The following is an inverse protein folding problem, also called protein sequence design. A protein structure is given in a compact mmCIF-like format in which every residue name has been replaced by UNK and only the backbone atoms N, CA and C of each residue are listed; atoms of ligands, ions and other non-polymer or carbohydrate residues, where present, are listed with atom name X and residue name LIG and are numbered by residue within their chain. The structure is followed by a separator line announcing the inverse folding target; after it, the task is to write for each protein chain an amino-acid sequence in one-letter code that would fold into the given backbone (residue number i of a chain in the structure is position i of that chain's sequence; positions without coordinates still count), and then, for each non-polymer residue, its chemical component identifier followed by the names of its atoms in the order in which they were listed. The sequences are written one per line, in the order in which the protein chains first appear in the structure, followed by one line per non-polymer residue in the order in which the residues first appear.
data_IF_982898458906
#
_entry.id   IF_982898458906
#
_cell.length_a   1.000
_cell.length_b   1.000
_cell.length_c   1.000
_cell.angle_alpha   90.00
_cell.angle_beta   90.00
_cell.angle_gamma   90.00
#
_symmetry.space_group_name_H-M   'P 1'
#
loop_
_entity.id
_entity.type
_entity.pdbx_description
1 polymer ?
#
# COMPACT_ATOMS: atom_id res chain seq x y z
N UNK A 1 17.73 19.82 -4.12
CA UNK A 1 17.05 21.06 -5.25
C UNK A 1 17.27 20.74 -6.50
N UNK A 2 15.73 20.52 -6.96
CA UNK A 2 16.12 20.31 -7.95
C UNK A 2 16.94 20.02 -9.12
N UNK A 3 17.17 18.03 -9.14
CA UNK A 3 18.01 18.08 -9.83
C UNK A 3 17.38 16.60 -10.40
N UNK A 4 18.23 15.64 -11.86
CA UNK A 4 17.64 14.50 -11.87
C UNK A 4 17.33 13.28 -11.14
N UNK A 5 18.68 13.65 -9.76
CA UNK A 5 18.64 12.16 -8.96
C UNK A 5 17.72 12.65 -7.69
N UNK A 6 17.67 14.02 -7.79
CA UNK A 6 16.48 14.47 -6.28
C UNK A 6 15.03 14.28 -6.77
N UNK A 7 14.82 14.14 -8.06
CA UNK A 7 13.50 13.47 -8.57
C UNK A 7 13.31 11.88 -9.27
N UNK A 8 14.71 11.76 -9.56
CA UNK A 8 14.77 10.45 -9.71
C UNK A 8 14.51 9.34 -8.80
N UNK A 9 15.35 9.24 -7.50
CA UNK A 9 15.31 8.57 -6.21
C UNK A 9 14.07 8.74 -5.28
N UNK A 10 13.44 9.92 -5.20
CA UNK A 10 12.47 9.71 -4.52
C UNK A 10 11.41 9.57 -5.13
N UNK A 11 11.23 9.55 -6.69
CA UNK A 11 10.36 8.70 -7.66
C UNK A 11 10.40 7.14 -7.34
N UNK A 12 11.56 7.23 -7.54
CA UNK A 12 11.68 5.36 -7.45
C UNK A 12 10.82 4.11 -5.89
N UNK A 13 11.27 5.48 -5.01
CA UNK A 13 10.70 5.09 -3.52
C UNK A 13 9.64 5.03 -3.87
N UNK A 14 8.77 6.24 -3.76
CA UNK A 14 7.17 6.34 -3.79
C UNK A 14 6.45 5.26 -4.89
N UNK A 15 7.34 4.73 -6.09
CA UNK A 15 6.79 3.74 -6.96
C UNK A 15 6.73 2.50 -6.18
N UNK A 16 7.78 1.85 -5.37
CA UNK A 16 8.46 0.73 -5.12
C UNK A 16 7.45 0.89 -3.79
N UNK A 17 7.08 1.60 -2.71
CA UNK A 17 5.87 2.03 -1.89
C UNK A 17 4.33 1.54 -2.56
N UNK A 18 4.55 2.31 -3.44
CA UNK A 18 3.22 2.14 -3.95
C UNK A 18 2.92 0.49 -4.29
N UNK A 19 3.50 0.12 -5.70
CA UNK A 19 3.40 -1.28 -6.28
C UNK A 19 3.70 -2.13 -4.42
N UNK A 20 4.41 -2.00 -3.66
CA UNK A 20 4.58 -3.02 -2.45
C UNK A 20 3.31 -2.48 -2.01
N UNK A 21 2.13 -1.67 -1.73
CA UNK A 21 0.86 -1.50 -1.29
C UNK A 21 -0.17 -2.23 -2.39
N UNK A 22 0.18 -1.89 -3.68
CA UNK A 22 -1.05 -2.24 -4.70
C UNK A 22 -1.46 -4.33 -4.37
N UNK A 23 0.36 -4.45 -4.75
CA UNK A 23 0.08 -5.80 -4.54
C UNK A 23 -0.21 -6.51 -2.75
N UNK A 24 -0.03 -5.83 -1.92
CA UNK A 24 -0.32 -6.83 -0.32
C UNK A 24 -2.10 -6.15 -0.16
N UNK A 25 -2.44 -5.18 -0.68
CA UNK A 25 -3.53 -4.73 -0.69
C UNK A 25 -4.69 -5.59 -1.47
N UNK A 26 -4.19 -6.55 -2.89
CA UNK A 26 -4.70 -6.89 -3.61
C UNK A 26 -5.11 -8.60 -3.54
N UNK A 27 -3.66 -8.51 -2.76
CA UNK A 27 -3.58 -9.92 -2.34
C UNK A 27 -4.47 -10.43 -0.81
N UNK A 28 -4.39 -9.38 0.07
CA UNK A 28 -5.27 -9.46 1.20
C UNK A 28 -6.77 -9.92 1.09
N UNK A 29 -7.26 -8.60 -0.02
CA UNK A 29 -8.39 -8.77 -0.48
C UNK A 29 -8.96 -9.98 -1.05
N UNK A 30 -7.91 -10.44 -2.50
CA UNK A 30 -8.22 -11.90 -2.46
C UNK A 30 -8.51 -13.31 -1.59
N UNK A 31 -7.78 -12.92 -0.61
CA UNK A 31 -7.76 -14.19 0.48
C UNK A 31 -8.83 -13.61 1.14
N UNK A 32 -9.34 -12.35 1.39
CA UNK A 32 -10.11 -12.54 2.42
C UNK A 32 -10.99 -11.58 1.69
N UNK A 33 -12.43 -11.89 0.81
CA UNK A 33 -13.12 -10.47 0.18
C UNK A 33 -14.19 -10.01 1.03
N UNK A 34 -14.76 -11.02 2.10
CA UNK A 34 -15.56 -10.51 3.26
C UNK A 34 -15.41 -9.91 4.29
N UNK A 35 -13.91 -10.45 4.88
CA UNK A 35 -13.60 -9.43 6.18
C UNK A 35 -12.45 -8.69 5.90
N UNK A 36 -12.16 -8.11 4.51
CA UNK A 36 -10.70 -6.95 3.87
C UNK A 36 -11.17 -5.88 5.26
N UNK A 37 -9.71 -5.82 5.95
CA UNK A 37 -9.31 -4.52 6.62
C UNK A 37 -7.88 -3.86 6.02
N UNK A 38 -8.13 -2.65 5.88
CA UNK A 38 -6.94 -2.09 5.15
C UNK A 38 -5.65 -1.86 6.63
N UNK A 39 -4.64 -2.09 6.07
CA UNK A 39 -3.45 -1.64 6.53
C UNK A 39 -3.17 -0.80 6.26
N UNK A 40 -1.82 0.00 6.89
CA UNK A 40 -1.36 1.29 6.60
C UNK A 40 -0.22 0.96 6.25
N UNK A 41 0.80 0.25 6.84
CA UNK A 41 1.77 -0.76 6.32
C UNK A 41 1.60 -2.03 6.34
N UNK A 42 2.57 -2.93 5.52
CA UNK A 42 2.58 -3.90 5.56
C UNK A 42 3.74 -4.51 5.98
N UNK A 43 3.43 -5.77 7.10
CA UNK A 43 5.20 -6.56 7.71
C UNK A 43 5.45 -7.47 6.49
N UNK A 44 6.87 -7.79 6.56
CA UNK A 44 7.97 -8.98 5.83
C UNK A 44 7.94 -10.40 6.68
N UNK A 45 8.06 -11.57 6.22
CA UNK A 45 8.75 -12.54 6.83
C UNK A 45 9.84 -12.03 7.72
N UNK A 46 10.99 -11.89 6.99
CA UNK A 46 12.12 -11.80 7.66
C UNK A 46 12.25 -10.68 8.89
N UNK A 47 11.61 -9.78 8.16
CA UNK A 47 11.97 -8.25 8.68
C UNK A 47 10.39 -7.64 9.18
N UNK A 48 9.97 -7.52 10.13
CA UNK A 48 8.56 -7.01 10.34
C UNK A 48 8.43 -5.78 9.58
N UNK A 49 9.15 -5.24 10.03
CA UNK A 49 9.19 -3.26 9.67
C UNK A 49 9.92 -2.87 8.94
N UNK A 50 10.58 -3.81 7.81
CA UNK A 50 11.26 -3.42 6.63
C UNK A 50 10.95 -2.27 5.94
N UNK A 51 9.89 -2.46 5.66
CA UNK A 51 8.97 -0.69 4.73
C UNK A 51 9.35 0.71 5.74
N UNK A 52 8.86 0.67 6.50
CA UNK A 52 8.88 1.36 7.66
C UNK A 52 10.61 1.64 8.11
N UNK A 53 11.28 0.97 7.92
CA UNK A 53 12.48 0.99 8.34
C UNK A 53 13.32 1.55 6.60
N UNK A 54 12.73 1.13 5.31
CA UNK A 54 13.08 1.70 4.54
C UNK A 54 12.75 3.31 4.41
N UNK A 55 11.64 3.22 4.82
CA UNK A 55 11.11 5.08 4.92
C UNK A 55 11.83 5.93 5.73
N UNK A 56 12.39 5.69 6.70
CA UNK A 56 13.40 6.00 7.25
C UNK A 56 14.41 6.19 7.36
N UNK A 57 15.10 5.55 6.88
CA UNK A 57 16.84 5.39 6.00
C UNK A 57 16.50 6.49 4.73
N UNK A 58 15.52 6.27 3.78
CA UNK A 58 15.42 6.72 2.69
C UNK A 58 15.37 8.30 3.27
N UNK A 59 14.58 8.53 4.27
CA UNK A 59 14.29 9.94 4.76
C UNK A 59 15.37 10.55 5.75
N UNK A 60 16.29 9.86 6.05
CA UNK A 60 17.26 10.37 6.65
C UNK A 60 18.69 10.49 5.38
N UNK A 61 18.46 10.11 4.46
CA UNK A 61 19.50 10.02 3.91
C UNK A 61 19.01 11.33 2.87
N UNK A 62 17.41 11.52 2.53
CA UNK A 62 17.15 12.72 1.86
C UNK A 62 17.39 13.70 3.10
N UNK A 63 17.37 14.19 4.19
CA UNK A 63 17.91 15.25 4.84
C UNK A 63 19.35 15.20 4.86
N UNK A 64 20.29 14.17 5.05
CA UNK A 64 21.54 14.53 4.84
C UNK A 64 22.14 15.16 3.26
N UNK A 65 21.18 14.72 2.93
CA UNK A 65 21.29 15.14 0.97
C UNK A 65 21.06 16.61 0.57
N UNK A 66 19.99 16.77 1.48
CA UNK A 66 19.59 18.55 1.38
C UNK A 66 20.09 19.35 1.81
N UNK A 67 20.25 19.04 3.35
CA UNK A 67 21.15 19.90 4.44
C UNK A 67 22.37 19.81 4.67
N UNK A 68 23.33 19.07 4.32
CA UNK A 68 24.74 18.68 4.71
C UNK A 68 25.43 18.23 3.65
N UNK A 69 24.96 17.32 2.52
CA UNK A 69 26.44 16.90 1.70
C UNK A 69 25.64 17.30 0.14
N UNK A 70 24.64 18.09 -0.30
CA UNK A 70 24.10 18.02 -1.59
C UNK A 70 25.01 20.13 -1.47
N UNK A 71 24.68 20.46 -0.42
CA UNK A 71 24.99 21.85 -0.76
C UNK A 71 26.57 22.20 -0.85
N UNK A 72 27.51 23.11 -0.71
CA UNK A 72 28.72 23.32 -1.38
C UNK A 72 29.23 23.70 -0.22
N UNK A 73 28.73 24.52 0.74
CA UNK A 73 28.87 24.33 2.18
C UNK A 73 28.38 23.75 3.03
N UNK A 74 29.07 22.23 3.70
CA UNK A 74 28.39 21.31 4.06
C UNK A 74 27.86 21.99 5.25
N UNK A 75 27.42 22.85 5.61
CA UNK A 75 26.77 23.39 6.82
C UNK A 75 25.35 24.04 6.40
N UNK A 76 24.23 23.55 7.27
CA UNK A 76 22.94 24.37 6.87
C UNK A 76 23.15 25.82 7.25
N UNK A 77 23.66 26.16 8.22
CA UNK A 77 23.65 27.70 8.47
C UNK A 77 25.01 28.46 7.96
N UNK A 78 24.82 29.74 7.91
CA UNK A 78 25.57 30.91 7.99
C UNK A 78 26.76 31.13 9.08
N UNK A 79 27.39 31.83 9.07
CA UNK A 79 28.24 32.03 10.02
C UNK A 79 27.99 32.77 11.41
N UNK A 80 26.91 33.76 10.57
CA UNK A 80 25.53 34.65 11.93
C UNK A 80 24.55 33.67 12.77
N UNK A 81 24.46 32.35 11.98
CA UNK A 81 23.46 31.32 12.56
C UNK A 81 22.31 31.44 11.70
N UNK A 82 21.91 32.03 10.73
CA UNK A 82 20.96 32.48 10.30
C UNK A 82 21.14 31.41 8.92
N UNK A 83 19.92 31.03 8.17
CA UNK A 83 19.79 30.05 7.02
C UNK A 83 19.93 31.13 5.67
N UNK A 84 21.31 30.64 5.15
CA UNK A 84 21.27 31.32 4.03
C UNK A 84 20.16 31.00 2.61
N UNK A 85 19.81 31.93 2.01
CA UNK A 85 18.64 32.13 1.26
C UNK A 85 18.91 30.95 0.03
N UNK A 86 20.25 30.59 -0.24
CA UNK A 86 20.39 29.16 -1.41
C UNK A 86 20.07 28.29 -0.30
N UNK A 87 19.85 27.70 0.53
CA UNK A 87 19.64 26.98 1.46
C UNK A 87 17.96 26.57 1.91
N UNK A 88 17.48 27.79 1.89
CA UNK A 88 16.12 27.72 2.22
C UNK A 88 14.61 26.73 1.28
N UNK A 89 15.13 26.35 0.51
CA UNK A 89 14.28 25.38 -0.31
C UNK A 89 15.17 24.05 0.15
N UNK A 90 16.30 24.01 0.68
CA UNK A 90 16.38 22.95 1.04
C UNK A 90 15.82 21.88 2.55
N UNK A 91 15.86 23.54 3.25
CA UNK A 91 15.05 23.23 5.10
C UNK A 91 13.48 22.64 4.40
N UNK A 92 13.29 23.05 3.49
CA UNK A 92 11.67 23.10 2.96
C UNK A 92 11.82 21.47 2.55
N UNK A 93 12.31 21.13 1.48
CA UNK A 93 12.39 19.46 1.25
C UNK A 93 12.99 18.70 2.10
N UNK A 94 13.84 19.19 3.21
CA UNK A 94 13.96 18.64 4.80
C UNK A 94 12.70 18.45 5.79
N UNK A 95 12.24 19.12 5.27
CA UNK A 95 10.72 18.54 6.23
C UNK A 95 9.88 18.10 5.93
N UNK A 96 9.47 18.32 4.37
CA UNK A 96 8.55 17.03 3.64
C UNK A 96 8.91 15.81 4.15
N UNK A 97 10.50 15.40 4.23
CA UNK A 97 11.39 14.13 4.41
C UNK A 97 11.23 13.65 5.83
N UNK A 98 11.34 14.26 7.04
CA UNK A 98 11.28 14.66 8.04
C UNK A 98 10.12 14.13 8.42
N UNK A 99 8.59 14.52 7.84
CA UNK A 99 7.22 13.94 8.30
C UNK A 99 6.72 12.82 7.66
N UNK A 100 7.63 12.20 6.73
CA UNK A 100 7.31 10.90 6.11
C UNK A 100 8.31 10.04 7.51
N UNK A 101 9.83 10.17 8.21
CA UNK A 101 10.27 9.89 9.29
C UNK A 101 9.40 9.37 10.49
N UNK A 102 8.65 11.12 10.93
CA UNK A 102 7.74 10.71 11.75
C UNK A 102 6.78 9.75 11.69
N UNK A 103 6.08 9.73 10.49
CA UNK A 103 5.04 8.73 10.26
C UNK A 103 5.38 7.24 10.41
N UNK A 104 7.06 7.14 10.08
CA UNK A 104 7.24 5.33 9.80
C UNK A 104 8.18 5.06 11.09
N UNK A 105 8.45 6.32 11.64
CA UNK A 105 9.03 5.84 13.59
C UNK A 105 7.53 5.97 14.26
N UNK A 106 7.10 6.64 14.01
CA UNK A 106 5.42 6.53 15.00
C UNK A 106 4.38 5.39 14.73
N UNK A 107 5.05 4.70 13.30
CA UNK A 107 4.38 3.30 13.20
C UNK A 107 4.66 2.50 14.22
N UNK A 108 6.09 2.15 13.93
CA UNK A 108 6.79 1.41 15.12
C UNK A 108 6.53 1.70 16.03
N UNK A 109 6.36 2.67 16.63
CA UNK A 109 6.19 3.09 18.46
C UNK A 109 4.61 2.53 18.43
N UNK A 110 3.79 2.77 17.58
CA UNK A 110 2.30 2.17 17.66
C UNK A 110 1.98 0.88 18.03
N UNK A 111 2.80 -0.04 17.00
CA UNK A 111 2.82 -1.34 16.85
C UNK A 111 3.54 -1.91 17.98
N UNK A 112 4.51 -1.54 18.03
CA UNK A 112 5.30 -2.05 19.68
C UNK A 112 4.30 -1.88 20.83
N UNK A 113 3.69 -0.34 20.92
CA UNK A 113 2.84 0.03 22.47
C UNK A 113 2.21 -1.16 22.86
N UNK A 114 2.22 -1.94 24.13
CA UNK A 114 1.61 -2.82 24.29
C UNK A 114 0.26 -2.27 25.55
N UNK A 115 -0.02 -0.63 25.19
CA UNK A 115 -1.10 0.04 25.84
C UNK A 115 -2.49 -0.62 25.15
N UNK A 116 -3.49 -0.75 26.18
CA UNK A 116 -4.67 -1.18 25.82
C UNK A 116 -5.96 -0.27 24.58
N UNK A 117 -4.93 0.05 23.89
CA UNK A 117 -5.45 1.09 22.49
C UNK A 117 -5.83 -0.29 21.60
N UNK A 118 -7.20 -0.18 21.15
CA UNK A 118 -8.00 -0.73 19.98
C UNK A 118 -6.70 -0.80 18.55
N UNK A 119 -6.46 -1.70 17.97
CA UNK A 119 -6.26 -2.05 17.06
C UNK A 119 -6.14 -0.94 15.62
N UNK A 120 -7.54 -0.76 15.51
CA UNK A 120 -7.98 -0.26 14.62
C UNK A 120 -7.92 1.45 14.75
N UNK A 121 -7.84 1.96 16.04
CA UNK A 121 -7.19 3.42 16.20
C UNK A 121 -6.64 3.25 16.58
N UNK A 122 -4.82 2.41 16.22
CA UNK A 122 -3.37 2.50 16.47
C UNK A 122 -3.16 2.48 14.44
N UNK A 123 -4.05 1.99 13.89
CA UNK A 123 -3.76 1.96 12.39
C UNK A 123 -4.92 3.35 11.65
N UNK A 124 -5.88 3.70 12.55
CA UNK A 124 -6.15 5.89 11.94
C UNK A 124 -5.48 6.31 12.59
N UNK A 125 -4.73 6.14 13.78
CA UNK A 125 -3.22 7.02 14.01
C UNK A 125 -2.65 7.07 12.83
N UNK A 126 -2.06 6.39 12.49
CA UNK A 126 -0.97 6.06 11.47
C UNK A 126 -1.26 6.44 10.30
N UNK A 127 -2.61 6.00 9.82
CA UNK A 127 -3.04 6.90 8.45
C UNK A 127 -3.45 8.45 8.64
N UNK A 128 -3.78 9.02 9.66
CA UNK A 128 -3.23 10.12 10.06
C UNK A 128 -1.62 10.92 10.37
N UNK A 129 -1.15 10.43 10.81
CA UNK A 129 0.50 10.71 10.28
C UNK A 129 0.43 10.41 8.76
N UNK A 130 0.18 9.77 8.09
CA UNK A 130 0.35 9.64 6.71
C UNK A 130 -0.06 10.82 6.07
N UNK A 131 -1.32 11.14 6.52
CA UNK A 131 -2.16 12.25 5.74
C UNK A 131 -1.23 13.78 6.20
N UNK A 132 -0.79 13.58 7.20
CA UNK A 132 -0.15 15.29 7.57
C UNK A 132 0.93 15.03 6.90
N UNK A 133 1.30 13.79 6.65
CA UNK A 133 2.70 13.75 5.71
C UNK A 133 2.50 13.89 4.02
N UNK A 134 1.78 13.50 3.44
CA UNK A 134 0.83 13.76 2.07
C UNK A 134 0.37 15.32 2.42
N UNK A 135 0.05 15.75 3.27
CA UNK A 135 -0.50 17.13 3.61
C UNK A 135 0.59 18.23 3.55
N UNK A 136 1.55 18.06 4.45
CA UNK A 136 3.15 18.54 4.68
C UNK A 136 3.54 18.85 2.86
N UNK A 137 3.72 17.74 1.98
CA UNK A 137 3.78 17.51 1.17
C UNK A 137 3.28 18.12 -0.66
N UNK A 138 1.73 18.44 -0.11
CA UNK A 138 1.05 19.27 -0.97
C UNK A 138 1.25 20.72 -1.01
N UNK A 139 1.58 20.89 0.21
CA UNK A 139 1.56 22.56 0.83
C UNK A 139 2.69 23.15 0.64
N UNK A 140 3.73 22.28 1.08
CA UNK A 140 5.39 22.61 0.47
C UNK A 140 5.47 22.33 -1.29
N UNK A 141 5.14 21.58 -2.07
CA UNK A 141 5.68 21.44 -3.36
C UNK A 141 4.23 22.36 -4.18
N UNK A 142 2.95 22.72 -3.58
CA UNK A 142 2.13 24.23 -3.89
C UNK A 142 3.00 25.86 -3.72
N UNK A 143 3.85 25.97 -3.02
CA UNK A 143 4.48 26.82 -2.12
C UNK A 143 5.53 27.07 -3.77
N UNK A 144 6.37 26.01 -3.51
CA UNK A 144 7.63 25.55 -4.76
C UNK A 144 7.17 25.66 -5.49
N UNK A 145 6.24 25.06 -6.25
CA UNK A 145 5.47 25.14 -7.17
C UNK A 145 5.12 26.83 -8.04
N UNK A 146 4.66 27.55 -6.75
CA UNK A 146 4.48 28.67 -7.44
C UNK A 146 5.78 29.49 -7.90
N UNK A 147 6.76 29.15 -7.27
CA UNK A 147 8.48 29.35 -7.59
C UNK A 147 8.46 29.39 -9.00
N UNK A 148 8.34 28.15 -9.80
CA UNK A 148 8.33 27.42 -10.90
C UNK A 148 7.31 28.02 -12.00
N UNK A 149 7.12 29.06 -12.92
CA UNK A 149 6.84 29.70 -14.04
C UNK A 149 7.24 28.59 -15.38
N UNK A 150 6.23 28.27 -15.71
CA UNK A 150 6.60 27.87 -17.19
C UNK A 150 6.43 26.16 -17.44
N UNK A 151 7.13 25.22 -17.86
CA UNK A 151 7.26 23.99 -18.31
C UNK A 151 7.27 22.87 -16.96
N UNK A 152 8.38 23.30 -15.92
CA UNK A 152 8.36 22.91 -14.53
C UNK A 152 7.54 22.86 -13.77
N UNK A 153 7.05 24.09 -13.61
CA UNK A 153 5.34 24.08 -12.58
C UNK A 153 4.16 23.99 -13.40
N UNK A 154 4.10 23.57 -14.61
CA UNK A 154 3.34 22.02 -15.42
C UNK A 154 3.71 21.07 -14.80
N UNK A 155 4.55 20.13 -15.02
CA UNK A 155 5.02 18.98 -14.03
C UNK A 155 4.57 18.60 -12.89
N UNK A 156 5.16 20.13 -12.48
CA UNK A 156 4.79 20.15 -10.50
C UNK A 156 3.16 20.46 -10.13
N UNK A 157 2.28 20.77 -11.11
CA UNK A 157 0.93 21.22 -10.92
C UNK A 157 0.60 20.06 -10.93
N UNK A 158 0.71 18.77 -12.00
CA UNK A 158 -0.14 17.60 -12.31
C UNK A 158 0.31 16.48 -11.09
N UNK A 159 1.82 16.75 -10.50
CA UNK A 159 2.23 15.91 -9.60
C UNK A 159 1.45 15.65 -8.07
N UNK A 160 1.04 17.60 -8.23
CA UNK A 160 -0.19 17.95 -6.78
C UNK A 160 -1.41 17.37 -7.32
N UNK A 161 -1.32 17.03 -8.27
CA UNK A 161 -3.25 16.04 -8.53
C UNK A 161 -3.39 14.96 -8.01
N UNK A 162 -1.58 14.17 -8.59
CA UNK A 162 -1.69 12.70 -7.62
C UNK A 162 -1.39 12.74 -6.09
N UNK A 163 -0.76 13.62 -5.89
CA UNK A 163 -0.87 13.88 -3.98
C UNK A 163 -2.18 14.31 -3.57
N UNK A 164 -3.25 15.04 -4.29
CA UNK A 164 -4.18 15.21 -3.31
C UNK A 164 -5.08 14.32 -3.29
N UNK A 165 -5.22 13.07 -4.34
CA UNK A 165 -5.90 11.75 -4.39
C UNK A 165 -4.94 10.93 -3.43
N UNK A 166 -3.83 10.51 -2.91
CA UNK A 166 -3.18 9.78 -2.31
C UNK A 166 -3.79 11.04 -0.73
N UNK A 167 -4.14 11.58 -0.30
CA UNK A 167 -4.40 12.93 0.40
C UNK A 167 -5.38 12.41 1.34
N UNK A 168 -6.43 12.45 0.24
CA UNK A 168 -7.83 12.39 -0.01
C UNK A 168 -8.05 10.60 0.18
N UNK A 169 -7.54 10.22 -0.51
CA UNK A 169 -8.04 8.49 0.16
C UNK A 169 -7.31 8.61 1.53
N UNK A 170 -6.27 8.76 2.08
CA UNK A 170 -5.68 8.33 3.25
C UNK A 170 -6.27 8.43 4.49
N UNK A 171 -7.29 10.03 3.95
CA UNK A 171 -8.27 10.71 5.10
C UNK A 171 -9.62 9.72 5.03
N UNK A 172 -9.74 9.22 4.04
CA UNK A 172 -11.06 8.42 3.69
C UNK A 172 -10.70 7.22 4.20
N UNK A 173 -9.36 6.76 4.32
CA UNK A 173 -8.70 5.16 5.12
C UNK A 173 -9.27 5.35 6.41
N UNK A 174 -9.36 6.33 7.18
CA UNK A 174 -10.03 6.46 8.45
C UNK A 174 -10.92 6.12 9.13
N UNK A 175 -12.50 6.75 7.79
CA UNK A 175 -13.40 6.58 7.91
C UNK A 175 -14.09 5.41 7.72
N UNK A 176 -13.27 4.55 6.29
CA UNK A 176 -13.64 3.52 5.66
C UNK A 176 -12.65 2.57 5.83
N UNK A 177 -12.03 1.86 7.09
CA UNK A 177 -11.05 0.97 6.66
C UNK A 177 -11.23 -0.42 6.13
N UNK A 178 -12.18 -0.53 5.98
CA UNK A 178 -13.19 -1.63 5.08
C UNK A 178 -13.58 -1.59 3.55
N UNK A 179 -12.77 -0.82 3.15
CA UNK A 179 -13.17 -0.14 1.85
C UNK A 179 -11.90 -1.02 0.95
N UNK A 180 -11.91 -1.66 0.27
CA UNK A 180 -10.63 -2.33 -0.36
C UNK A 180 -10.69 -0.87 -1.78
N UNK A 181 -11.79 -0.99 -1.96
CA UNK A 181 -11.42 0.21 -2.95
C UNK A 181 -10.42 1.86 -2.41
N UNK A 182 -10.93 2.43 -1.44
CA UNK A 182 -9.60 3.41 -0.50
C UNK A 182 -8.64 3.12 -1.34
N UNK A 183 -8.34 1.94 -0.16
CA UNK A 183 -6.87 1.42 -0.21
C UNK A 183 -5.86 1.13 -1.52
N UNK A 184 -7.04 0.89 -2.53
CA UNK A 184 -6.55 0.04 -4.10
C UNK A 184 -6.61 1.90 -4.47
N UNK A 185 -6.95 2.44 -4.79
CA UNK A 185 -6.84 3.63 -5.42
C UNK A 185 -5.95 4.72 -4.57
N UNK A 186 -5.41 5.00 -3.31
CA UNK A 186 -4.56 5.38 -2.48
C UNK A 186 -3.13 4.76 -3.18
N UNK A 187 -3.22 3.25 -3.22
CA UNK A 187 -1.78 2.65 -3.48
C UNK A 187 -1.31 2.67 -4.88
N UNK A 188 -2.55 2.96 -5.50
CA UNK A 188 -2.32 3.48 -7.25
C UNK A 188 -1.72 4.91 -7.41
N UNK A 189 -2.12 5.88 -6.81
CA UNK A 189 -2.03 6.91 -6.93
C UNK A 189 -0.37 7.37 -6.07
N UNK A 190 0.01 6.52 -5.19
CA UNK A 190 1.25 6.51 -4.49
C UNK A 190 2.55 6.27 -5.35
N UNK A 191 1.98 5.01 -6.52
CA UNK A 191 2.47 4.50 -7.48
C UNK A 191 2.97 5.17 -8.33
N UNK A 192 1.52 6.25 -8.51
CA UNK A 192 1.64 6.68 -9.76
C UNK A 192 2.09 8.08 -9.64
N UNK A 193 2.58 8.50 -7.98
CA UNK A 193 3.64 10.01 -8.35
C UNK A 193 4.38 9.99 -8.16
N UNK A 194 4.92 8.02 -7.72
CA UNK A 194 6.98 7.62 -7.88
C UNK A 194 7.19 7.58 -9.39
N UNK A 195 6.22 7.27 -10.43
CA UNK A 195 6.61 7.05 -11.69
C UNK A 195 6.46 8.38 -12.19
N UNK A 196 5.80 9.57 -11.93
CA UNK A 196 5.45 10.87 -12.67
C UNK A 196 6.88 11.87 -12.38
N UNK A 197 7.11 10.99 -10.71
CA UNK A 197 8.53 12.16 -10.36
C UNK A 197 10.01 11.56 -11.11
N UNK A 198 9.68 10.29 -11.31
CA UNK A 198 10.76 9.48 -12.32
C UNK A 198 10.89 10.28 -13.70
N UNK A 199 9.35 10.32 -14.13
CA UNK A 199 9.28 11.01 -15.77
C UNK A 199 9.98 12.64 -15.75
N UNK A 200 9.29 13.33 -14.84
CA UNK A 200 9.92 15.15 -14.36
C UNK A 200 11.02 14.88 -14.44
N UNK A 201 11.78 14.33 -13.90
CA UNK A 201 13.22 13.79 -13.70
C UNK A 201 13.88 13.24 -15.16
N UNK A 202 13.70 12.51 -15.43
CA UNK A 202 14.07 12.31 -17.45
C UNK A 202 14.15 13.57 -18.17
N UNK A 203 12.44 13.84 -17.85
CA UNK A 203 12.19 15.02 -18.73
C UNK A 203 13.26 16.14 -18.94
N UNK A 204 13.17 16.64 -18.38
CA UNK A 204 13.77 18.23 -17.28
C UNK A 204 15.38 18.62 -17.71
N UNK A 205 15.54 17.00 -17.30
CA UNK A 205 17.31 17.46 -16.88
C UNK A 205 17.92 16.56 -18.36
N UNK A 206 17.14 15.97 -19.22
CA UNK A 206 17.95 15.34 -20.28
C UNK A 206 17.43 15.72 -21.47
N UNK A 207 19.18 16.90 -21.98
CA UNK A 207 18.69 17.42 -22.97
C UNK A 207 17.82 16.97 -24.59
N UNK A 208 18.08 15.92 -24.43
CA UNK A 208 17.01 14.99 -25.89
C UNK A 208 15.80 15.00 -25.95
N UNK A 209 15.47 15.43 -24.47
CA UNK A 209 13.84 15.00 -24.58
C UNK A 209 13.21 16.42 -24.11
N UNK A 210 13.85 17.49 -24.76
CA UNK A 210 13.24 18.63 -23.95
C UNK A 210 12.30 18.88 -25.36
N UNK A 211 11.47 19.56 -24.90
CA UNK A 211 10.53 20.40 -26.18
C UNK A 211 11.03 21.07 -26.65
N UNK A 212 10.36 20.86 -28.63
CA UNK A 212 11.38 21.65 -29.38
C UNK A 212 10.46 23.21 -29.01
N UNK A 213 12.00 24.07 -29.13
CA UNK A 213 11.92 25.49 -28.77
C UNK A 213 11.92 25.56 -27.38
N UNK A 214 12.53 24.65 -26.90
CA UNK A 214 12.64 24.97 -25.06
C UNK A 214 14.43 24.41 -24.72
N UNK A 215 14.94 25.12 -24.47
CA UNK A 215 16.47 24.84 -23.72
C UNK A 215 16.48 24.80 -22.24
N UNK A 216 17.67 23.74 -21.68
CA UNK A 216 17.96 24.50 -20.17
C UNK A 216 18.91 25.57 -20.60
N UNK A 217 18.29 26.22 -19.30
CA UNK A 217 18.67 27.60 -19.04
C UNK A 217 19.38 27.55 -17.51
N UNK A 218 20.59 28.09 -17.41
CA UNK A 218 21.14 28.23 -15.86
C UNK A 218 20.95 29.85 -15.18
N UNK A 219 19.70 29.45 -14.03
CA UNK A 219 19.50 30.69 -13.59
C UNK A 219 19.69 30.74 -12.14
N UNK A 220 20.61 31.47 -11.70
CA UNK A 220 21.23 31.06 -10.07
C UNK A 220 21.27 29.84 -9.33
N UNK A 221 22.65 29.10 -10.76
CA UNK A 221 22.74 27.62 -10.19
C UNK A 221 21.86 26.83 -10.24
N UNK A 222 20.34 26.96 -10.65
CA UNK A 222 19.40 25.90 -11.25
C UNK A 222 19.16 25.98 -12.46
N UNK A 223 18.91 24.50 -12.85
CA UNK A 223 19.07 24.41 -14.07
C UNK A 223 17.32 24.12 -14.14
N UNK A 224 16.49 25.30 -15.44
CA UNK A 224 15.43 25.42 -15.69
C UNK A 224 15.31 24.97 -16.81
N UNK A 225 14.00 24.99 -17.24
CA UNK A 225 13.84 24.83 -18.74
C UNK A 225 13.04 26.12 -18.98
N UNK A 226 13.60 26.89 -19.98
CA UNK A 226 12.83 27.99 -21.04
C UNK A 226 12.80 27.72 -21.92
N UNK A 227 11.63 28.46 -22.80
CA UNK A 227 10.75 27.95 -24.27
C UNK A 227 11.42 29.99 -24.72
N UNK A 228 11.71 29.55 -26.38
CA UNK A 228 11.91 31.08 -26.68
C UNK A 228 10.92 31.90 -27.51
N UNK A 229 9.77 31.22 -26.88
CA UNK A 229 7.97 31.76 -27.38
C UNK A 229 6.90 31.51 -26.71
N UNK A 230 5.82 32.18 -26.50
CA UNK A 230 4.59 31.26 -25.90
C UNK A 230 4.28 30.58 -26.70
N UNK A 231 4.29 30.18 -28.21
CA UNK A 231 3.81 28.91 -29.00
C UNK A 231 4.30 28.15 -28.39
N UNK A 232 5.76 28.02 -28.15
CA UNK A 232 6.95 26.90 -27.94
C UNK A 232 6.68 26.30 -26.36
N UNK A 233 5.93 27.57 -25.30
CA UNK A 233 5.45 27.59 -24.52
C UNK A 233 4.52 26.81 -24.14
N UNK A 234 3.06 26.90 -24.95
CA UNK A 234 2.08 26.24 -25.35
C UNK A 234 2.54 24.69 -25.74
N UNK A 235 3.17 24.94 -26.25
CA UNK A 235 3.39 23.49 -26.68
C UNK A 235 3.99 22.41 -26.02
N UNK A 236 4.84 23.03 -25.32
CA UNK A 236 5.66 22.33 -24.23
C UNK A 236 4.47 21.83 -22.72
N UNK A 237 3.75 22.70 -22.60
CA UNK A 237 2.67 22.81 -21.41
C UNK A 237 1.60 21.42 -22.45
N UNK A 238 1.17 21.82 -23.45
CA UNK A 238 0.40 20.85 -23.95
C UNK A 238 0.77 18.97 -23.74
N UNK A 239 2.54 19.26 -24.56
CA UNK A 239 3.11 17.59 -24.34
C UNK A 239 2.83 17.14 -23.09
N UNK A 240 3.23 17.98 -21.83
CA UNK A 240 3.09 17.29 -20.51
C UNK A 240 1.99 16.66 -20.19
N UNK A 241 0.92 17.22 -20.58
CA UNK A 241 -0.58 17.20 -20.41
C UNK A 241 -0.75 15.81 -21.19
N UNK A 242 -0.99 15.83 -22.07
CA UNK A 242 -0.41 14.33 -23.46
C UNK A 242 -0.07 13.29 -22.14
N UNK A 243 1.61 13.35 -21.78
CA UNK A 243 2.22 12.83 -22.26
C UNK A 243 1.99 11.96 -20.15
N UNK A 244 0.89 12.55 -19.22
CA UNK A 244 0.40 12.39 -18.06
C UNK A 244 -0.49 11.75 -18.37
N UNK A 245 -1.40 12.01 -19.21
CA UNK A 245 -2.70 11.64 -19.50
C UNK A 245 -2.41 9.95 -20.07
N UNK A 246 -1.09 10.09 -21.09
CA UNK A 246 -1.26 8.35 -21.91
C UNK A 246 -0.23 7.84 -20.69
N UNK A 247 0.66 8.17 -19.59
CA UNK A 247 1.12 7.60 -18.61
C UNK A 247 0.04 7.06 -17.20
N UNK A 248 -1.06 7.76 -17.06
CA UNK A 248 -2.49 7.49 -16.63
C UNK A 248 -3.16 6.70 -17.18
N UNK A 249 -3.34 6.50 -18.32
CA UNK A 249 -3.88 5.72 -19.02
C UNK A 249 -3.17 4.20 -19.26
N UNK A 250 -1.94 4.15 -19.20
CA UNK A 250 -0.95 2.92 -19.32
C UNK A 250 -1.26 2.32 -17.51
N UNK A 251 -1.09 3.75 -16.74
CA UNK A 251 -1.24 2.50 -14.82
C UNK A 251 -2.41 2.01 -14.88
N UNK A 252 -3.70 2.83 -15.66
CA UNK A 252 -4.52 2.24 -15.30
C UNK A 252 -4.66 0.93 -16.02
N UNK A 253 -4.52 0.41 -17.05
CA UNK A 253 -4.44 -0.91 -18.11
C UNK A 253 -3.55 -1.68 -17.25
N UNK A 254 -2.51 -1.30 -16.68
CA UNK A 254 -1.43 -2.11 -15.67
C UNK A 254 -2.24 -2.56 -14.68
N UNK A 255 -2.74 -1.48 -13.37
CA UNK A 255 -3.37 -1.85 -12.29
C UNK A 255 -4.67 -2.53 -12.19
N UNK A 256 -5.68 -2.80 -13.81
CA UNK A 256 -6.56 -3.44 -14.10
C UNK A 256 -6.17 -5.33 -14.40
N UNK A 257 -5.46 -5.25 -14.98
CA UNK A 257 -4.44 -6.28 -15.21
C UNK A 257 -3.76 -7.32 -13.79
N UNK A 258 -3.19 -5.99 -13.57
CA UNK A 258 -2.50 -6.96 -12.24
C UNK A 258 -3.29 -7.27 -11.21
N UNK A 259 -4.74 -6.67 -11.27
CA UNK A 259 -5.73 -6.93 -10.12
C UNK A 259 -6.36 -8.47 -10.64
N UNK A 260 -6.68 -8.78 -11.81
CA UNK A 260 -7.21 -9.95 -12.54
C UNK A 260 -6.43 -10.41 -12.23
N UNK A 261 -5.03 -10.63 -12.95
CA UNK A 261 -3.84 -11.71 -12.30
C UNK A 261 -3.90 -12.05 -11.51
N UNK A 262 -3.49 -11.13 -9.96
CA UNK A 262 -3.51 -11.78 -8.87
C UNK A 262 -4.68 -12.06 -7.83
N UNK A 263 -6.00 -11.69 -8.57
CA UNK A 263 -7.33 -12.89 -7.96
C UNK A 263 -7.20 -14.21 -8.21
N UNK A 264 -6.68 -13.84 -9.94
CA UNK A 264 -6.67 -15.42 -10.26
C UNK A 264 -5.67 -16.70 -9.16
N UNK A 265 -4.63 -15.77 -9.24
CA UNK A 265 -3.19 -16.69 -8.90
C UNK A 265 -3.80 -16.79 -6.85
N UNK A 266 -3.99 -16.00 -6.35
CA UNK A 266 -4.85 -16.26 -5.05
C UNK A 266 -6.49 -16.44 -4.70
N UNK A 267 -7.02 -16.09 -5.36
CA UNK A 267 -8.29 -16.43 -5.06
C UNK A 267 -8.95 -17.97 -5.53
N UNK A 268 -8.14 -18.53 -6.29
CA UNK A 268 -8.28 -20.05 -6.71
C UNK A 268 -7.25 -20.54 -5.72
N UNK A 269 -6.30 -20.63 -4.59
CA UNK A 269 -5.99 -20.89 -4.09
C UNK A 269 -6.73 -20.78 -2.44
N UNK A 270 -7.65 -20.22 -2.00
CA UNK A 270 -8.59 -20.30 -1.08
C UNK A 270 -9.77 -21.20 -1.13
N UNK A 271 -9.88 -21.18 -2.58
CA UNK A 271 -11.00 -22.58 -2.91
C UNK A 271 -10.72 -23.60 -2.91
N UNK A 272 -9.09 -23.88 -3.64
CA UNK A 272 -8.43 -25.31 -3.33
C UNK A 272 -8.27 -25.84 -1.80
N UNK A 273 -7.97 -24.45 -1.18
CA UNK A 273 -7.17 -24.98 0.19
C UNK A 273 -9.20 -25.36 1.13
N UNK A 274 -9.52 -24.58 1.06
CA UNK A 274 -11.43 -24.91 1.60
C UNK A 274 -11.69 -26.15 1.04
N UNK A 275 -11.58 -26.55 -0.11
CA UNK A 275 -11.96 -27.91 -1.20
C UNK A 275 -11.44 -29.01 -0.38
N UNK A 276 -9.62 -28.88 0.34
CA UNK A 276 -9.11 -29.65 0.64
C UNK A 276 -9.64 -30.15 2.64
N UNK A 277 -9.53 -28.81 3.04
CA UNK A 277 -10.14 -29.36 4.19
C UNK A 277 -11.11 -29.91 4.47
N UNK A 278 -12.06 -29.29 3.40
CA UNK A 278 -13.74 -30.38 3.55
C UNK A 278 -13.84 -31.55 2.87
N UNK A 279 -12.35 -31.98 2.45
CA UNK A 279 -12.14 -33.43 1.68
C UNK A 279 -11.50 -34.51 3.15
N UNK A 280 -10.41 -32.98 3.23
CA UNK A 280 -10.03 -34.10 4.62
C UNK A 280 -10.99 -34.37 5.74
N UNK A 281 -12.27 -33.50 6.35
CA UNK A 281 -13.00 -33.36 7.01
C UNK A 281 -14.02 -34.58 6.67
N UNK A 282 -14.49 -34.41 5.21
CA UNK A 282 -14.74 -36.02 5.39
C UNK A 282 -14.31 -37.03 5.31
N UNK A 283 -13.03 -37.03 5.51
CA UNK A 283 -12.00 -38.53 5.50
C UNK A 283 -12.10 -38.62 6.92
N UNK A 284 -11.86 -37.76 7.99
CA UNK A 284 -11.47 -38.33 9.31
C UNK A 284 -13.28 -38.77 9.80
N UNK A 285 -14.23 -38.74 9.25
CA UNK A 285 -15.51 -39.08 10.01
C UNK A 285 -16.12 -40.52 9.60
N UNK A 286 -15.17 -40.94 8.54
CA UNK A 286 -16.04 -42.57 7.74
C UNK A 286 -15.05 -43.74 8.43
N UNK A 287 -14.18 -44.26 9.43
CA UNK A 287 -13.61 -45.01 9.09
C UNK A 287 -13.76 -45.83 11.40
N UNK A 288 -14.87 -46.14 11.25
CA UNK A 288 -15.09 -47.59 12.66
C UNK A 288 -16.28 -48.20 12.23
N UNK A 289 -16.38 -48.58 11.16
CA UNK A 289 -17.46 -49.93 11.20
C UNK A 289 -16.78 -51.01 10.36
N UNK A 290 -16.23 -52.04 10.85
CA UNK A 290 -16.21 -53.42 10.27
C UNK A 290 -17.37 -54.06 10.39
N UNK A 291 -18.37 -54.54 9.47
CA UNK A 291 -18.64 -55.32 9.01
C UNK A 291 -18.93 -56.29 8.43
N UNK A 292 -17.88 -57.50 8.75
CA UNK A 292 -17.97 -58.74 8.12
C UNK A 292 -18.68 -59.79 7.91
N UNK A 293 -20.04 -60.36 7.52
CA UNK A 293 -21.18 -60.86 7.05
C UNK A 293 -20.88 -61.96 5.98
N UNK A 294 -21.69 -62.94 6.38
CA UNK A 294 -21.97 -63.85 5.23
C UNK A 294 -21.67 -65.77 5.29
N UNK A 295 -22.64 -66.13 5.91
CA UNK A 295 -23.33 -67.81 5.55
C UNK A 295 -22.30 -68.90 5.67
N UNK A 296 -22.93 -69.91 6.29
CA UNK A 296 -22.92 -71.51 5.56
C UNK A 296 -21.95 -72.35 5.48
N UNK A 297 -22.34 -73.10 7.14
CA UNK A 297 -21.95 -74.75 6.90
C UNK A 297 -22.57 -75.39 8.02
N UNK A 298 -23.55 -76.10 7.97
CA UNK A 298 -23.44 -77.82 9.09
C UNK A 298 -22.75 -78.06 10.40
N UNK A 299 -23.16 -78.46 11.07
CA UNK A 299 -22.29 -80.02 11.50
C UNK A 299 -22.18 -79.80 13.22
N UNK A 300 -23.32 -80.23 13.78
CA UNK A 300 -23.09 -81.38 15.02
C UNK A 300 -22.57 -81.03 16.34
N UNK A 301 -23.14 -81.17 17.57
CA UNK A 301 -23.16 -82.02 18.79
C UNK A 301 -22.25 -81.66 19.73
N UNK A 302 -23.00 -80.95 21.00
CA UNK A 302 -22.47 -81.42 22.15
C UNK A 302 -22.74 -80.44 22.99
N UNK A 303 -23.62 -80.98 24.32
CA UNK A 303 -23.56 -80.51 25.65
C UNK A 303 -23.82 -79.18 26.48
N UNK A 304 -24.10 -78.49 27.12
CA UNK A 304 -24.95 -78.65 28.12
C UNK A 304 -25.00 -77.28 29.24
N UNK A 305 -26.16 -76.78 30.09
CA UNK A 305 -26.90 -77.05 31.10
C UNK A 305 -27.93 -75.91 31.19
N UNK A 306 -28.53 -75.65 32.09
CA UNK A 306 -29.68 -74.74 32.14
C UNK A 306 -30.07 -74.35 33.21
N UNK A 307 -30.47 -73.25 33.67
CA UNK A 307 -31.26 -72.62 34.71
C UNK A 307 -31.62 -71.40 33.89
N UNK A 308 -33.05 -71.25 33.66
CA UNK A 308 -34.66 -70.95 34.89
C UNK A 308 -34.34 -69.98 35.89
N UNK A 309 -35.63 -68.74 35.70
CA UNK A 309 -36.11 -67.68 36.54
C UNK A 309 -36.72 -66.95 35.66
N UNK A 310 -37.83 -66.74 34.88
CA UNK A 310 -39.11 -66.50 36.36
C UNK A 310 -39.81 -64.98 36.21
N UNK A 311 -41.53 -65.06 36.06
CA UNK A 311 -42.27 -64.00 35.96
C UNK A 311 -42.18 -62.15 36.24
N UNK A 312 -42.90 -61.37 34.94
CA UNK A 312 -44.16 -61.88 35.10
C UNK A 312 -44.74 -60.46 35.93
N UNK A 313 -45.33 -59.62 35.23
CA UNK A 313 -45.79 -58.27 35.36
C UNK A 313 -45.36 -56.81 35.55
N UNK A 314 -46.12 -55.90 34.91
CA UNK A 314 -47.86 -55.97 34.47
C UNK A 314 -47.72 -54.46 34.71
N UNK A 315 -48.71 -53.75 34.04
CA UNK A 315 -49.55 -52.52 33.94
C UNK A 315 -48.53 -51.36 33.81
N UNK A 316 -48.65 -50.57 32.86
CA UNK A 316 -50.28 -50.18 32.09
C UNK A 316 -50.18 -48.53 31.93
N UNK A 317 -51.07 -47.98 31.02
CA UNK A 317 -51.44 -47.13 30.31
C UNK A 317 -51.42 -45.65 30.98
N UNK A 318 -51.49 -44.13 30.34
CA UNK A 318 -51.78 -43.99 29.05
C UNK A 318 -50.68 -42.96 28.64
N UNK A 319 -50.61 -42.17 27.81
CA UNK A 319 -51.64 -41.08 26.57
C UNK A 319 -52.23 -40.32 27.32
N UNK A 320 -51.68 -38.88 27.40
CA UNK A 320 -52.69 -37.73 26.39
C UNK A 320 -52.05 -36.66 27.10
N UNK A 321 -51.80 -35.91 25.63
CA UNK A 321 -52.02 -34.72 25.11
C UNK A 321 -52.33 -33.44 25.38
N UNK A 322 -52.11 -32.62 26.06
CA UNK A 322 -53.07 -31.10 25.32
C UNK A 322 -52.40 -29.61 25.94
N UNK A 323 -52.19 -28.99 25.54
CA UNK A 323 -51.90 -27.52 24.92
C UNK A 323 -51.82 -26.94 26.25
N UNK A 324 -50.75 -25.72 26.33
CA UNK A 324 -51.26 -24.64 26.20
C UNK A 324 -49.79 -23.45 26.08
#
# INVERSE_FOLDING_TARGET
MGTLVGHVAPGFAFFALGFWHLFNHIKLHSLNPNSYTSFPWFPTLKFRYLELVLIMVGSSISISMELFIGPAKHQPFDTDGTIPSNHLHNFEHSAISMTFFIYAAFSIVLDKTSINIDLMFKHSLTQFLGAIAFAQQLFLFHLHSADHMGVEGQYHLLLQSAIVVSLVTTLMGIGYPKSFMVSFIRSLSILYQGLWLMTMGFMLWTPNLIPKGCFIHLEVGHQVVKCSSDEALHRAKSLVNIEFSWALIGVTIFAMTFYLVLVKLYGQKVEYSTLKSHENDHFELGEEEEEEDVESQKGSNKQGEPTKGFIHMGKGYAIMDIER
#
